data_IF_566440340988
#
_entry.id   IF_566440340988
#
_cell.length_a   1.000
_cell.length_b   1.000
_cell.length_c   1.000
_cell.angle_alpha   90.00
_cell.angle_beta   90.00
_cell.angle_gamma   90.00
#
_symmetry.space_group_name_H-M   'P 1'
#
loop_
_entity.id
_entity.type
_entity.pdbx_description
1 polymer ?
#
# COMPACT_ATOMS: atom_id res chain seq x y z
N UNK A 1 -5.79 1.77 -5.16
CA UNK A 1 -3.95 2.00 -5.45
C UNK A 1 -3.68 0.27 -5.76
N UNK A 2 -3.83 -0.50 -4.51
CA UNK A 2 -2.91 -1.39 -4.62
C UNK A 2 -3.48 -2.74 -5.52
N UNK A 3 -2.62 -3.24 -6.29
CA UNK A 3 -2.62 -4.40 -6.96
C UNK A 3 -3.27 -5.59 -6.64
N UNK A 4 -2.40 -5.49 -5.42
CA UNK A 4 -3.12 -7.34 -4.38
C UNK A 4 -4.17 -7.50 -4.07
N UNK A 5 -4.88 -6.41 -4.41
CA UNK A 5 -6.96 -6.54 -3.50
C UNK A 5 -7.52 -7.16 -4.93
N UNK A 6 -6.50 -7.46 -6.41
CA UNK A 6 -7.02 -7.79 -7.37
C UNK A 6 -8.65 -7.23 -7.77
N UNK A 7 -8.64 -6.09 -7.94
CA UNK A 7 -10.20 -5.52 -8.50
C UNK A 7 -11.37 -5.71 -6.72
N UNK A 8 -11.03 -6.36 -5.95
CA UNK A 8 -12.12 -6.47 -4.90
C UNK A 8 -12.53 -5.32 -3.85
N UNK A 9 -13.57 -5.05 -4.04
CA UNK A 9 -14.18 -4.26 -2.95
C UNK A 9 -13.53 -3.93 -1.39
N UNK A 10 -13.01 -2.99 -1.26
CA UNK A 10 -12.16 -3.51 0.12
C UNK A 10 -13.20 -2.22 1.45
N UNK A 11 -13.74 -2.94 2.59
CA UNK A 11 -14.19 -1.99 3.35
C UNK A 11 -13.48 -2.18 4.63
N UNK A 12 -13.75 -1.15 5.03
CA UNK A 12 -12.86 -0.78 6.84
C UNK A 12 -14.02 -1.70 7.81
N UNK A 13 -13.33 -2.09 8.64
CA UNK A 13 -13.59 -3.56 9.56
C UNK A 13 -13.22 -2.64 11.14
N UNK A 14 -12.51 -1.74 10.99
CA UNK A 14 -11.76 -1.07 12.37
C UNK A 14 -10.93 -0.33 12.06
N UNK A 15 -10.73 0.60 12.74
CA UNK A 15 -9.60 1.57 12.49
C UNK A 15 -9.23 2.07 14.16
N UNK A 16 -7.88 2.07 14.33
CA UNK A 16 -6.98 2.94 15.26
C UNK A 16 -6.59 3.83 14.86
N UNK A 17 -6.43 4.92 15.65
CA UNK A 17 -6.04 6.16 15.50
C UNK A 17 -4.53 5.84 15.80
N UNK A 18 -3.46 6.45 15.10
CA UNK A 18 -1.92 6.32 15.74
C UNK A 18 -1.87 7.71 15.80
N UNK A 19 -1.83 8.04 17.00
CA UNK A 19 -0.87 9.83 17.47
C UNK A 19 -1.76 11.09 16.94
N UNK A 20 -1.76 12.24 17.17
CA UNK A 20 -2.31 13.19 16.77
C UNK A 20 -3.07 13.50 15.74
N UNK A 21 -2.55 13.31 14.52
CA UNK A 21 -2.89 13.67 13.08
C UNK A 21 -4.45 12.65 12.75
N UNK A 22 -5.22 12.98 12.53
CA UNK A 22 -6.54 12.64 12.29
C UNK A 22 -6.49 11.61 11.07
N UNK A 23 -5.55 12.22 10.11
CA UNK A 23 -5.24 10.98 9.24
C UNK A 23 -4.22 9.64 9.17
N UNK A 24 -3.72 9.43 10.45
CA UNK A 24 -2.91 8.59 10.88
C UNK A 24 -3.69 7.64 11.54
N UNK A 25 -3.83 5.91 11.02
CA UNK A 25 -3.97 5.15 11.71
C UNK A 25 -3.77 3.93 10.79
N UNK A 26 -3.89 3.15 11.91
CA UNK A 26 -4.40 1.36 11.88
C UNK A 26 -5.24 0.72 11.07
N UNK A 27 -5.83 0.54 9.97
CA UNK A 27 -7.05 0.09 9.42
C UNK A 27 -7.19 -1.39 9.22
N UNK A 28 -7.79 -2.56 9.65
CA UNK A 28 -8.25 -3.32 8.94
C UNK A 28 -9.46 -3.28 7.91
N UNK A 29 -8.51 -3.62 7.02
CA UNK A 29 -9.59 -3.99 6.05
C UNK A 29 -10.08 -5.37 5.44
N UNK A 30 -11.37 -5.14 4.94
CA UNK A 30 -11.70 -6.18 4.37
C UNK A 30 -11.69 -6.59 2.64
N UNK A 31 -11.25 -7.44 2.31
CA UNK A 31 -11.38 -7.46 0.70
C UNK A 31 -12.25 -8.35 0.17
N UNK A 32 -13.10 -7.89 -0.75
CA UNK A 32 -14.48 -9.07 -0.59
C UNK A 32 -14.55 -9.61 -2.62
N UNK A 33 -14.70 -10.89 -2.40
CA UNK A 33 -14.69 -10.75 -3.96
C UNK A 33 -15.74 -10.75 -5.10
N UNK A 34 -15.93 -9.80 -6.12
CA UNK A 34 -16.54 -9.47 -6.97
C UNK A 34 -17.72 -10.73 -7.50
N UNK A 35 -16.81 -11.87 -7.68
CA UNK A 35 -17.42 -13.33 -7.75
C UNK A 35 -18.93 -13.84 -7.23
N UNK A 36 -19.19 -13.29 -5.97
CA UNK A 36 -20.70 -13.46 -5.21
C UNK A 36 -21.18 -12.38 -5.01
N UNK A 37 -22.12 -11.28 -6.02
CA UNK A 37 -23.54 -10.65 -5.70
C UNK A 37 -25.07 -11.70 -4.81
N UNK A 38 -25.57 -11.16 -4.36
CA UNK A 38 -26.15 -9.76 -3.35
C UNK A 38 -26.34 -10.31 -2.29
N UNK A 39 -25.72 -11.32 -1.37
CA UNK A 39 -26.29 -11.92 -0.18
C UNK A 39 -25.25 -12.33 0.81
N UNK A 40 -24.15 -12.63 0.22
CA UNK A 40 -22.89 -12.99 1.31
C UNK A 40 -21.25 -12.93 0.72
N UNK A 41 -21.04 -11.95 0.21
CA UNK A 41 -20.05 -11.92 -0.16
C UNK A 41 -19.22 -12.21 0.44
N UNK A 42 -18.56 -13.20 0.57
CA UNK A 42 -17.78 -13.99 1.52
C UNK A 42 -15.84 -13.41 1.29
N UNK A 43 -15.64 -12.52 2.63
CA UNK A 43 -14.12 -12.17 2.40
C UNK A 43 -12.99 -12.88 2.37
N UNK A 44 -12.29 -12.46 1.29
CA UNK A 44 -11.10 -13.61 0.90
C UNK A 44 -9.71 -13.86 1.66
N UNK A 45 -9.75 -12.36 1.71
CA UNK A 45 -8.61 -11.86 2.80
C UNK A 45 -8.95 -10.64 3.67
N UNK A 46 -7.97 -10.55 4.80
CA UNK A 46 -7.70 -9.24 5.51
C UNK A 46 -7.12 -8.36 5.05
N UNK A 47 -6.93 -6.91 5.14
CA UNK A 47 -5.74 -6.13 5.03
C UNK A 47 -5.29 -5.39 6.07
N UNK A 48 -3.82 -5.36 6.33
CA UNK A 48 -3.38 -4.81 7.74
C UNK A 48 -2.89 -3.70 7.02
N UNK A 49 -3.63 -2.25 7.45
CA UNK A 49 -3.10 -0.98 6.69
C UNK A 49 -2.80 0.07 7.53
N UNK A 50 -1.54 0.76 7.71
CA UNK A 50 -1.20 1.77 8.05
C UNK A 50 -1.02 2.86 7.36
N UNK A 51 -1.83 4.74 7.65
CA UNK A 51 -1.27 5.17 7.02
C UNK A 51 -0.60 6.36 7.97
N UNK A 52 0.09 7.00 7.81
CA UNK A 52 1.21 8.17 8.26
C UNK A 52 1.52 9.50 7.55
N UNK A 53 1.33 10.53 8.19
CA UNK A 53 1.58 11.54 7.74
C UNK A 53 2.70 12.49 8.79
N UNK A 54 3.48 13.15 8.33
CA UNK A 54 4.44 13.54 9.13
C UNK A 54 4.73 15.12 9.53
N UNK A 55 5.69 15.41 10.23
CA UNK A 55 5.55 16.86 10.04
C UNK A 55 6.22 17.81 9.14
N UNK A 56 6.72 16.62 8.68
CA UNK A 56 8.02 17.10 7.01
C UNK A 56 7.14 17.26 5.93
N UNK A 57 5.78 16.58 5.59
CA UNK A 57 4.53 16.40 4.50
C UNK A 57 4.78 15.26 4.38
N UNK A 58 5.71 14.02 4.47
CA UNK A 58 5.59 13.08 3.82
C UNK A 58 4.42 12.56 4.56
N UNK A 59 3.80 11.79 3.45
CA UNK A 59 2.68 10.30 3.68
C UNK A 59 3.17 9.29 3.13
N UNK A 60 2.47 8.05 4.25
CA UNK A 60 3.04 7.15 3.67
C UNK A 60 1.75 5.98 3.86
N UNK A 61 1.52 5.45 2.90
CA UNK A 61 0.42 4.01 2.95
C UNK A 61 1.36 2.62 2.85
N UNK A 62 1.24 2.26 3.80
CA UNK A 62 1.57 0.85 4.13
C UNK A 62 0.86 -0.12 4.54
N UNK A 63 0.22 -1.69 3.37
CA UNK A 63 -0.31 -2.85 3.92
C UNK A 63 0.28 -3.82 3.69
N UNK A 64 -0.28 -5.14 4.59
CA UNK A 64 -0.51 -6.34 4.38
C UNK A 64 -1.35 -7.09 4.07
N UNK A 65 -1.93 -7.97 3.18
CA UNK A 65 -2.33 -8.82 3.11
C UNK A 65 -2.40 -9.92 4.42
N UNK A 66 -3.22 -10.54 4.97
CA UNK A 66 -3.41 -11.47 6.30
C UNK A 66 -4.65 -12.77 5.45
N UNK A 67 -4.24 -13.55 5.53
CA UNK A 67 -5.30 -14.74 5.31
C UNK A 67 -6.11 -14.62 6.65
N UNK A 68 -7.56 -15.06 6.40
CA UNK A 68 -8.99 -15.21 7.66
C UNK A 68 -8.08 -16.29 8.71
N UNK A 69 -7.55 -17.50 8.24
CA UNK A 69 -7.51 -18.45 9.12
C UNK A 69 -5.93 -18.06 9.41
N UNK A 70 -5.12 -17.53 9.30
CA UNK A 70 -4.13 -16.62 10.02
C UNK A 70 -4.40 -15.93 11.13
N UNK A 71 -4.62 -15.09 10.77
CA UNK A 71 -5.71 -14.07 11.59
C UNK A 71 -6.56 -14.67 12.66
N UNK A 72 -7.23 -15.76 12.34
CA UNK A 72 -8.51 -16.13 13.48
C UNK A 72 -7.07 -16.96 14.47
N UNK A 73 -6.00 -17.80 14.10
CA UNK A 73 -5.41 -18.47 14.62
C UNK A 73 -4.20 -17.81 15.60
N UNK A 74 -3.69 -16.41 14.89
CA UNK A 74 -3.05 -15.13 15.81
C UNK A 74 -4.05 -14.89 17.08
N UNK A 75 -5.18 -14.49 16.55
CA UNK A 75 -6.24 -13.73 17.73
C UNK A 75 -6.79 -15.05 18.44
N UNK A 76 -6.54 -16.26 18.64
CA UNK A 76 -6.74 -17.64 19.98
C UNK A 76 -5.62 -17.81 20.23
N UNK A 77 -4.55 -16.59 20.11
CA UNK A 77 -3.16 -16.80 20.76
C UNK A 77 -1.73 -17.80 20.87
N UNK A 78 -2.60 -18.61 19.17
CA UNK A 78 -1.52 -19.34 18.69
C UNK A 78 -0.18 -18.81 18.05
N UNK A 79 0.84 -19.19 17.91
CA UNK A 79 2.09 -18.56 17.53
C UNK A 79 1.83 -17.95 16.27
N UNK A 80 2.45 -16.85 16.08
CA UNK A 80 2.56 -15.74 14.44
C UNK A 80 3.62 -16.39 14.03
N UNK A 81 4.63 -16.97 14.62
CA UNK A 81 6.09 -17.05 13.63
C UNK A 81 6.04 -17.90 12.44
N UNK A 82 5.41 -18.62 11.95
CA UNK A 82 5.46 -19.05 10.79
C UNK A 82 4.79 -18.20 9.67
N UNK A 83 3.41 -17.40 10.13
CA UNK A 83 2.82 -16.49 9.11
C UNK A 83 3.23 -15.84 8.60
N UNK A 84 3.90 -15.91 7.09
CA UNK A 84 4.70 -14.51 6.36
C UNK A 84 3.68 -13.06 6.14
N UNK A 85 4.28 -12.56 6.87
CA UNK A 85 3.77 -11.06 6.39
C UNK A 85 4.40 -10.23 5.59
N UNK A 86 3.81 -10.14 4.08
CA UNK A 86 4.32 -9.29 2.80
C UNK A 86 3.83 -8.12 2.57
N UNK A 87 4.71 -7.20 3.39
CA UNK A 87 4.12 -5.84 3.47
C UNK A 87 4.51 -4.87 1.86
N UNK A 88 3.57 -4.31 1.68
CA UNK A 88 3.73 -3.34 -0.08
C UNK A 88 3.32 -1.83 0.53
N UNK A 89 3.52 -0.98 0.12
CA UNK A 89 2.95 0.32 -0.06
C UNK A 89 3.75 1.34 -0.93
N UNK A 90 3.91 3.04 -0.34
CA UNK A 90 4.29 4.25 -1.06
C UNK A 90 4.37 5.28 0.41
N UNK A 91 5.31 6.09 -0.14
CA UNK A 91 5.50 7.28 0.61
C UNK A 91 5.56 8.35 -0.69
N UNK A 92 5.18 9.61 -0.33
CA UNK A 92 4.84 10.58 -0.94
C UNK A 92 5.72 11.39 -0.47
N UNK A 93 6.83 12.22 -0.76
CA UNK A 93 7.44 13.26 0.03
C UNK A 93 7.41 14.31 -0.85
N UNK A 94 6.93 15.31 -0.54
CA UNK A 94 6.67 16.79 -0.99
C UNK A 94 7.94 17.01 -1.81
N UNK A 95 8.39 17.37 -3.31
CA UNK A 95 9.43 18.04 -4.10
C UNK A 95 9.17 19.72 -3.48
N UNK A 96 9.71 19.97 -2.64
CA UNK A 96 10.25 21.36 -2.65
C UNK A 96 10.62 22.06 -4.21
N UNK A 97 9.91 22.92 -4.40
CA UNK A 97 10.40 24.06 -5.67
C UNK A 97 11.78 24.35 -5.14
N UNK A 98 12.76 24.40 -5.60
CA UNK A 98 14.26 24.74 -5.46
C UNK A 98 13.62 26.39 -5.53
N UNK A 99 13.63 26.93 -4.68
CA UNK A 99 14.15 28.06 -4.90
C UNK A 99 15.03 29.01 -5.26
N UNK A 100 15.65 29.07 -6.76
CA UNK A 100 16.99 29.67 -6.82
C UNK A 100 16.15 31.10 -6.68
N UNK A 101 17.37 31.45 -6.05
CA UNK A 101 17.16 33.04 -5.46
C UNK A 101 17.41 33.64 -7.05
N UNK A 102 16.04 34.10 -7.90
CA UNK A 102 16.21 35.03 -9.01
C UNK A 102 14.84 36.05 -8.85
N UNK A 103 15.92 37.10 -8.32
CA UNK A 103 15.04 38.07 -7.65
C UNK A 103 14.37 38.71 -9.00
N UNK A 104 13.31 37.66 -10.02
CA UNK A 104 12.80 38.63 -11.37
C UNK A 104 11.24 37.98 -11.20
N UNK A 105 11.06 39.21 -10.66
CA UNK A 105 8.80 39.57 -10.87
C UNK A 105 8.20 38.90 -11.65
N UNK A 106 8.36 37.49 -11.90
CA UNK A 106 6.97 36.69 -12.44
C UNK A 106 7.37 34.98 -12.25
N UNK A 107 7.14 34.65 -11.45
CA UNK A 107 7.27 33.32 -11.01
C UNK A 107 6.08 32.98 -11.25
N UNK A 108 5.44 32.25 -12.04
CA UNK A 108 4.41 31.57 -12.26
C UNK A 108 4.42 30.73 -11.40
N UNK A 109 3.53 29.90 -10.73
CA UNK A 109 3.81 29.10 -9.16
C UNK A 109 3.99 27.83 -10.29
N UNK A 110 5.47 27.66 -10.49
CA UNK A 110 5.84 26.10 -10.89
C UNK A 110 5.10 24.72 -9.94
N UNK A 111 4.30 24.09 -10.50
CA UNK A 111 3.41 22.88 -9.60
C UNK A 111 4.66 22.54 -8.78
N UNK A 112 4.30 22.02 -7.43
CA UNK A 112 4.90 21.32 -6.39
C UNK A 112 4.82 20.37 -6.99
N UNK A 113 6.02 19.69 -7.47
CA UNK A 113 6.21 18.07 -7.18
C UNK A 113 6.06 17.10 -6.28
N UNK A 114 5.94 16.17 -6.68
CA UNK A 114 6.71 15.28 -5.25
C UNK A 114 7.62 13.63 -5.97
N UNK A 115 8.47 13.32 -4.97
CA UNK A 115 9.21 12.17 -4.98
C UNK A 115 8.05 11.09 -4.33
N UNK A 116 7.63 9.85 -5.48
CA UNK A 116 6.84 8.78 -4.78
C UNK A 116 8.21 7.60 -4.54
N UNK A 117 8.20 7.24 -3.34
CA UNK A 117 9.12 5.38 -3.66
C UNK A 117 8.04 4.59 -2.79
N UNK A 118 7.78 3.69 -4.25
CA UNK A 118 7.10 2.61 -3.84
C UNK A 118 8.41 1.36 -3.17
N UNK A 119 7.95 -0.01 -2.56
CA UNK A 119 8.26 -0.71 -2.12
C UNK A 119 7.28 -2.11 -1.62
N UNK A 120 8.07 -3.50 -1.96
CA UNK A 120 6.92 -4.82 -1.89
C UNK A 120 8.19 -5.79 -1.50
N UNK A 121 7.89 -6.01 -0.61
CA UNK A 121 8.07 -7.46 0.27
C UNK A 121 7.26 -8.16 -0.72
N UNK A 122 7.99 -9.19 -1.40
CA UNK A 122 7.26 -10.41 -2.26
C UNK A 122 7.77 -11.85 -1.71
N UNK A 123 7.07 -13.05 -1.65
CA UNK A 123 7.41 -14.44 -1.58
C UNK A 123 7.16 -15.13 -2.57
N UNK A 124 8.43 -15.43 -2.92
CA UNK A 124 8.35 -16.21 -4.81
C UNK A 124 8.18 -17.47 -4.12
N UNK A 125 9.30 -18.06 -2.79
CA UNK A 125 9.43 -19.12 -2.78
C UNK A 125 10.02 -18.90 -1.52
N UNK A 126 9.19 -20.53 -0.39
CA UNK A 126 9.38 -20.74 0.88
C UNK A 126 11.09 -21.39 0.76
N UNK A 127 11.57 -21.75 -0.17
CA UNK A 127 12.67 -22.46 -0.18
C UNK A 127 13.93 -21.91 -0.66
N UNK A 128 15.05 -21.72 0.37
CA UNK A 128 16.50 -21.07 0.56
C UNK A 128 17.02 -21.16 -0.84
N UNK A 129 16.75 -22.33 -1.55
CA UNK A 129 17.72 -22.48 -2.67
C UNK A 129 17.37 -22.18 -3.74
N UNK A 130 15.92 -21.74 -3.99
CA UNK A 130 14.92 -21.05 -5.45
C UNK A 130 15.89 -20.20 -5.25
N UNK A 131 15.67 -20.10 -7.09
CA UNK A 131 16.21 -19.05 -7.64
C UNK A 131 15.19 -18.29 -8.52
N UNK A 132 15.67 -16.97 -8.65
CA UNK A 132 14.18 -15.94 -9.49
C UNK A 132 14.78 -16.37 -10.94
N UNK A 133 13.55 -16.85 -11.59
CA UNK A 133 13.30 -17.15 -12.90
C UNK A 133 12.68 -15.53 -13.88
N UNK A 134 12.76 -16.00 -15.29
CA UNK A 134 12.74 -14.57 -16.03
C UNK A 134 11.34 -14.76 -15.85
N UNK A 135 10.17 -15.47 -15.63
CA UNK A 135 8.48 -15.26 -15.25
C UNK A 135 8.44 -14.18 -14.04
N UNK A 136 9.05 -14.64 -12.91
CA UNK A 136 8.76 -14.31 -11.24
C UNK A 136 9.76 -12.66 -11.89
N UNK A 137 10.45 -12.28 -12.73
CA UNK A 137 10.64 -11.17 -12.63
C UNK A 137 10.10 -9.94 -13.87
N UNK A 138 9.48 -10.78 -14.54
CA UNK A 138 8.57 -10.41 -15.50
C UNK A 138 7.16 -9.80 -14.57
N UNK A 139 6.69 -10.76 -13.57
CA UNK A 139 5.77 -10.69 -12.62
C UNK A 139 6.04 -9.45 -12.14
N UNK A 140 6.92 -9.19 -11.04
CA UNK A 140 7.37 -8.00 -9.98
C UNK A 140 7.69 -6.75 -10.65
N UNK A 141 8.25 -6.65 -12.21
CA UNK A 141 8.12 -5.59 -13.05
C UNK A 141 6.34 -4.78 -13.29
N UNK A 142 5.71 -6.07 -13.54
CA UNK A 142 4.39 -5.36 -13.82
C UNK A 142 3.62 -5.13 -12.70
N UNK A 143 3.75 -5.70 -11.78
CA UNK A 143 3.19 -5.44 -10.32
C UNK A 143 3.39 -3.95 -10.09
N UNK A 144 4.86 -3.63 -10.41
CA UNK A 144 5.71 -2.43 -9.64
C UNK A 144 4.98 -1.33 -10.82
N UNK A 145 5.02 -1.16 -11.79
CA UNK A 145 4.47 -0.78 -13.59
C UNK A 145 3.17 0.03 -12.91
N UNK A 146 2.11 -1.11 -12.54
CA UNK A 146 0.68 -1.18 -12.06
C UNK A 146 0.94 -0.42 -11.09
N UNK A 147 1.65 -0.62 -10.10
CA UNK A 147 0.82 0.16 -9.14
C UNK A 147 1.49 1.70 -9.12
N UNK A 148 2.81 2.27 -9.72
CA UNK A 148 2.61 3.15 -10.41
C UNK A 148 1.53 3.88 -11.30
N UNK A 149 1.49 3.38 -11.83
CA UNK A 149 0.10 3.67 -12.71
C UNK A 149 -1.06 4.28 -11.61
N UNK A 150 -1.62 2.95 -11.08
CA UNK A 150 -2.39 3.40 -10.01
C UNK A 150 -2.83 4.58 -8.89
N UNK A 151 -1.72 4.56 -8.96
CA UNK A 151 -1.27 6.25 -7.66
C UNK A 151 -1.02 7.17 -8.83
N UNK A 152 -0.19 7.18 -9.74
CA UNK A 152 -0.61 8.44 -10.77
C UNK A 152 -2.28 8.93 -11.17
N UNK A 153 -2.47 7.66 -11.45
CA UNK A 153 -4.28 8.14 -11.79
C UNK A 153 -4.77 8.37 -10.39
N UNK A 154 -4.74 7.92 -8.99
CA UNK A 154 -5.29 8.28 -8.15
C UNK A 154 -4.78 9.60 -7.52
N UNK A 155 -4.22 9.88 -7.95
CA UNK A 155 -3.49 11.44 -7.80
C UNK A 155 -3.61 12.59 -8.74
N UNK A 156 -4.63 12.09 -10.07
CA UNK A 156 -4.56 12.73 -11.00
C UNK A 156 -3.19 13.43 -11.54
N UNK A 157 -2.30 12.39 -11.58
CA UNK A 157 -0.64 12.82 -12.32
C UNK A 157 -0.39 12.19 -13.66
N UNK A 158 -1.08 12.73 -14.91
CA UNK A 158 -1.20 11.92 -15.99
C UNK A 158 0.23 12.81 -16.72
#
# INVERSE_FOLDING_TARGET
WDVLCKENSVQPVSRIPNGPNPGNCITLLRALSPSQAPQGGQATMLVLQESCTDTSGCSMVVHSPIDIPAANMMMSGADPSGIPLLPSGFAIWPAGVGGGASTSAAATPMAAGCIVSVAFQILISSLPSSKLNAESIATVNNLVSTTVQNIKAALNCV
#
